data_IF_916227233106
#
_entry.id   IF_916227233106
#
_cell.length_a   1.000
_cell.length_b   1.000
_cell.length_c   1.000
_cell.angle_alpha   90.00
_cell.angle_beta   90.00
_cell.angle_gamma   90.00
#
_symmetry.space_group_name_H-M   'P 1'
#
loop_
_entity.id
_entity.type
_entity.pdbx_description
1 polymer ?
#
# COMPACT_ATOMS: atom_id res chain seq x y z
N UNK A 1 13.43 -8.31 12.77
CA UNK A 1 12.44 -7.64 12.33
C UNK A 1 12.35 -8.13 10.56
N UNK A 2 10.77 -8.73 10.42
CA UNK A 2 10.07 -8.60 9.19
C UNK A 2 10.56 -7.14 8.29
N UNK A 3 11.29 -6.93 6.76
CA UNK A 3 11.52 -5.96 6.11
C UNK A 3 10.93 -5.10 5.90
N UNK A 4 9.76 -5.91 5.77
CA UNK A 4 7.65 -5.38 5.36
C UNK A 4 7.72 -4.27 6.75
N UNK A 5 7.83 -5.19 7.92
CA UNK A 5 7.20 -4.64 9.03
C UNK A 5 8.40 -2.81 9.36
N UNK A 6 9.24 -3.28 8.87
CA UNK A 6 10.51 -1.98 9.08
C UNK A 6 9.82 -0.68 7.80
N UNK A 7 9.43 -1.08 6.84
CA UNK A 7 8.80 -0.56 5.94
C UNK A 7 7.91 0.04 5.92
N UNK A 8 6.82 -0.76 6.52
CA UNK A 8 5.06 -0.40 6.60
C UNK A 8 5.41 0.72 8.36
N UNK A 9 6.53 0.74 9.16
CA UNK A 9 6.93 1.56 10.33
C UNK A 9 7.44 2.88 9.73
N UNK A 10 8.58 2.73 8.34
CA UNK A 10 8.68 3.52 8.01
C UNK A 10 7.77 5.06 7.43
N UNK A 11 7.13 4.11 6.17
CA UNK A 11 5.92 5.12 5.80
C UNK A 11 4.24 5.10 6.57
N UNK A 12 4.53 4.51 8.39
CA UNK A 12 3.49 4.72 8.65
C UNK A 12 2.02 4.12 8.33
N UNK A 13 2.41 3.40 7.71
CA UNK A 13 1.06 2.58 7.17
C UNK A 13 1.02 1.49 7.67
N UNK A 14 -0.46 1.06 8.28
CA UNK A 14 -1.09 -0.25 9.30
C UNK A 14 -0.74 -1.56 8.47
N UNK A 15 -0.17 -2.33 9.12
CA UNK A 15 -0.17 -3.53 8.91
C UNK A 15 -1.46 -4.55 8.78
N UNK A 16 -2.64 -4.00 9.62
CA UNK A 16 -4.07 -4.61 9.00
C UNK A 16 -4.82 -3.01 9.71
N UNK A 17 -5.66 -3.06 8.62
CA UNK A 17 -6.64 -1.98 8.40
C UNK A 17 -7.99 -2.23 7.39
N UNK A 18 -8.79 -1.07 7.05
CA UNK A 18 -10.05 -1.77 6.26
C UNK A 18 -9.63 -0.78 5.14
N UNK A 19 -10.39 -0.59 3.90
CA UNK A 19 -10.47 -0.12 2.56
C UNK A 19 -10.59 1.74 3.11
N UNK A 20 -11.36 1.52 3.51
CA UNK A 20 -12.30 3.12 4.06
C UNK A 20 -11.31 3.78 5.19
N UNK A 21 -10.68 2.79 5.75
CA UNK A 21 -9.06 3.75 6.65
C UNK A 21 -8.27 3.91 5.69
N UNK A 22 -8.08 3.39 4.52
CA UNK A 22 -6.61 3.90 4.32
C UNK A 22 -6.91 4.99 2.82
N UNK A 23 -8.36 5.19 2.59
CA UNK A 23 -8.71 6.33 1.56
C UNK A 23 -9.00 7.06 2.66
N UNK A 24 -9.13 7.14 3.89
CA UNK A 24 -9.62 8.43 4.83
C UNK A 24 -7.84 9.24 5.06
N UNK A 25 -7.07 8.35 4.93
CA UNK A 25 -5.44 8.79 5.57
C UNK A 25 -4.67 9.33 3.97
N UNK A 26 -4.62 8.15 3.06
CA UNK A 26 -3.57 8.33 1.87
C UNK A 26 -4.05 8.99 1.09
N UNK A 27 -3.56 8.57 -0.36
CA UNK A 27 -3.51 9.66 -1.25
C UNK A 27 -4.39 8.80 -2.24
N UNK A 28 -3.99 7.12 -2.32
CA UNK A 28 -4.40 6.70 -3.51
C UNK A 28 -4.50 5.42 -3.48
N UNK A 29 -6.35 4.63 -3.21
CA UNK A 29 -6.09 3.26 -2.65
C UNK A 29 -6.79 2.90 -4.27
N UNK A 30 -6.87 1.57 -4.73
CA UNK A 30 -6.85 1.09 -6.02
C UNK A 30 -7.30 -0.60 -5.11
N UNK A 31 -8.87 -0.73 -5.22
CA UNK A 31 -8.94 -2.44 -5.14
C UNK A 31 -9.14 -2.56 -6.47
N UNK A 32 -8.09 -3.58 -6.89
CA UNK A 32 -7.62 -4.76 -7.99
C UNK A 32 -7.87 -6.33 -7.78
N UNK A 33 -9.09 -6.68 -7.89
CA UNK A 33 -9.80 -7.95 -7.77
C UNK A 33 -9.95 -8.48 -6.34
N UNK A 34 -8.95 -8.91 -5.79
CA UNK A 34 -9.02 -9.57 -4.55
C UNK A 34 -7.62 -8.89 -3.67
N UNK A 35 -7.41 -7.53 -4.39
CA UNK A 35 -5.94 -7.24 -3.26
C UNK A 35 -6.56 -5.65 -3.38
N UNK A 36 -5.69 -5.29 -2.14
CA UNK A 36 -6.06 -3.84 -2.03
C UNK A 36 -4.55 -2.79 -2.58
N UNK A 37 -4.23 -1.54 -3.14
CA UNK A 37 -3.05 -1.28 -3.80
C UNK A 37 -3.39 -0.10 -2.72
N UNK A 38 -2.04 0.18 -2.13
CA UNK A 38 -2.13 1.54 -1.81
C UNK A 38 -0.78 2.19 -2.35
N UNK A 39 -1.27 3.76 -2.81
CA UNK A 39 -0.15 4.41 -3.32
C UNK A 39 -0.12 5.45 -2.37
N UNK A 40 1.33 5.73 -1.78
CA UNK A 40 1.21 7.01 -0.91
C UNK A 40 2.69 7.35 -1.34
N UNK A 41 2.74 8.64 -0.64
CA UNK A 41 3.83 10.14 -0.97
C UNK A 41 4.46 9.91 0.15
N UNK A 42 5.42 9.81 0.34
CA UNK A 42 6.85 10.21 1.22
C UNK A 42 7.90 10.79 0.61
N UNK A 43 7.84 11.97 0.80
CA UNK A 43 9.14 13.16 0.18
C UNK A 43 10.15 12.60 0.32
N UNK A 44 11.02 12.82 -0.38
CA UNK A 44 12.80 12.54 -0.61
C UNK A 44 13.69 13.04 -1.35
N UNK A 45 14.29 13.85 -0.97
CA UNK A 45 15.42 14.63 -1.81
C UNK A 45 15.85 13.87 -2.92
N UNK A 46 16.17 12.58 -3.17
CA UNK A 46 16.10 12.15 -4.67
C UNK A 46 14.77 12.21 -5.74
N UNK A 47 14.23 12.54 -5.22
CA UNK A 47 12.76 13.22 -6.44
C UNK A 47 11.89 11.82 -6.67
N UNK A 48 12.25 10.71 -5.85
CA UNK A 48 11.55 9.50 -5.96
C UNK A 48 10.89 9.18 -4.30
N UNK A 49 9.90 10.25 -5.09
CA UNK A 49 8.88 10.41 -3.38
C UNK A 49 7.70 9.62 -3.68
N UNK A 50 7.46 8.51 -4.15
CA UNK A 50 6.15 7.84 -4.16
C UNK A 50 6.52 6.30 -3.47
N UNK A 51 6.01 5.49 -2.87
CA UNK A 51 5.70 4.31 -2.18
C UNK A 51 4.40 3.49 -3.01
N UNK A 52 4.49 2.35 -2.95
CA UNK A 52 3.22 1.15 -3.03
C UNK A 52 3.54 0.49 -2.18
N UNK A 53 1.98 0.20 -1.34
CA UNK A 53 1.92 -1.08 -0.72
C UNK A 53 0.70 -2.26 -0.99
N UNK A 54 0.69 -3.43 -1.36
CA UNK A 54 -0.87 -4.15 -1.68
C UNK A 54 -0.93 -4.56 -0.39
N UNK A 55 -1.77 -4.94 -0.18
CA UNK A 55 -2.93 -5.48 1.23
C UNK A 55 -3.88 -6.73 0.45
N UNK A 56 -4.45 -7.60 1.28
CA UNK A 56 -4.96 -8.71 1.19
C UNK A 56 -6.26 -8.71 1.53
N UNK A 57 -7.68 -8.94 1.50
CA UNK A 57 -8.60 -9.27 2.35
C UNK A 57 -8.27 -10.50 2.90
N UNK A 58 -8.67 -10.35 4.46
CA UNK A 58 -8.53 -11.41 5.50
C UNK A 58 -9.72 -12.55 5.39
N UNK A 59 -10.81 -11.99 4.41
CA UNK A 59 -11.96 -12.61 4.62
C UNK A 59 -13.20 -12.42 3.60
N UNK A 60 -13.91 -12.95 3.50
CA UNK A 60 -14.84 -13.00 2.35
C UNK A 60 -15.61 -11.69 2.27
N UNK A 61 -15.58 -10.42 3.33
CA UNK A 61 -15.92 -9.41 3.13
C UNK A 61 -15.09 -8.46 2.00
N UNK A 62 -15.40 -8.02 0.70
CA UNK A 62 -14.68 -7.28 0.12
C UNK A 62 -15.13 -5.83 0.02
N UNK A 63 -16.22 -5.35 0.69
CA UNK A 63 -16.72 -4.18 1.25
C UNK A 63 -15.38 -3.21 1.48
N UNK A 64 -15.69 -1.90 1.85
CA UNK A 64 -14.89 -0.88 2.41
C UNK A 64 -14.69 -0.79 4.32
N UNK A 65 -15.25 -1.41 4.55
CA UNK A 65 -15.13 -2.34 5.86
C UNK A 65 -14.72 -3.60 6.28
N UNK A 66 -14.00 -4.70 5.24
CA UNK A 66 -13.54 -5.44 5.02
C UNK A 66 -12.48 -5.26 5.60
N UNK A 67 -11.89 -6.38 6.95
CA UNK A 67 -10.27 -6.55 7.21
C UNK A 67 -9.33 -6.89 5.93
N UNK A 68 -8.49 -6.18 5.69
CA UNK A 68 -7.35 -6.07 4.66
C UNK A 68 -5.73 -6.21 5.90
N UNK A 69 -4.94 -6.77 5.57
CA UNK A 69 -3.48 -7.30 5.75
C UNK A 69 -2.91 -7.13 5.01
N UNK A 70 -1.45 -6.16 5.21
CA UNK A 70 -0.52 -5.31 4.74
C UNK A 70 0.09 -6.88 4.44
N UNK A 71 0.24 -7.27 2.52
CA UNK A 71 1.21 -8.38 1.96
C UNK A 71 2.76 -7.82 1.62
N UNK A 72 2.56 -6.94 0.98
CA UNK A 72 3.95 -6.19 1.04
C UNK A 72 4.27 -4.69 0.87
N UNK A 73 5.18 -3.65 0.65
CA UNK A 73 5.70 -3.13 0.62
C UNK A 73 6.78 -2.84 -0.19
N UNK A 74 6.67 -2.03 -1.28
CA UNK A 74 8.05 -1.83 -2.44
C UNK A 74 9.14 -1.30 -1.35
N UNK A 75 10.23 -1.45 -1.37
CA UNK A 75 11.61 -1.36 -0.70
C UNK A 75 12.41 -0.31 -1.49
N UNK A 76 12.07 0.23 -2.96
CA UNK A 76 12.21 1.61 -3.48
C UNK A 76 10.63 2.20 -3.43
N UNK A 77 11.54 3.70 -3.78
CA UNK A 77 10.29 4.56 -4.11
C UNK A 77 10.43 4.78 -5.57
N UNK A 78 9.33 5.55 -6.38
CA UNK A 78 9.18 5.89 -7.68
C UNK A 78 9.01 7.55 -7.89
N UNK A 79 9.65 8.19 -8.82
CA UNK A 79 9.31 8.96 -9.70
C UNK A 79 7.30 9.56 -9.35
N UNK A 80 6.87 9.06 -10.15
CA UNK A 80 5.53 9.00 -9.95
C UNK A 80 4.67 7.86 -9.06
N UNK A 81 3.24 7.89 -9.31
CA UNK A 81 2.15 7.59 -8.60
C UNK A 81 2.00 5.86 -9.69
N UNK A 82 2.30 6.06 -11.23
CA UNK A 82 2.24 4.99 -12.30
C UNK A 82 2.71 4.35 -12.09
N UNK A 83 4.25 4.57 -11.79
CA UNK A 83 5.12 3.59 -11.50
C UNK A 83 5.28 2.81 -10.30
N UNK A 84 4.63 3.43 -9.17
CA UNK A 84 4.12 2.56 -8.07
C UNK A 84 2.86 1.53 -7.87
N UNK A 85 1.92 2.22 -8.99
CA UNK A 85 1.22 0.95 -9.49
C UNK A 85 1.60 0.29 -10.32
N UNK A 86 1.97 0.21 -11.25
CA UNK A 86 3.18 -1.30 -11.89
C UNK A 86 3.71 -1.68 -11.42
N UNK A 87 4.57 -1.49 -10.24
CA UNK A 87 4.82 -2.50 -9.29
C UNK A 87 4.38 -2.81 -8.40
N UNK A 88 3.03 -2.50 -7.77
CA UNK A 88 2.12 -3.33 -7.27
C UNK A 88 1.33 -4.28 -8.14
N UNK A 89 0.86 -3.84 -9.06
CA UNK A 89 0.42 -5.14 -9.87
C UNK A 89 1.01 -6.58 -10.51
N UNK A 90 2.51 -5.82 -10.62
CA UNK A 90 3.59 -7.18 -10.55
C UNK A 90 3.86 -7.68 -9.48
N UNK A 91 3.22 -7.60 -8.23
CA UNK A 91 3.70 -8.40 -6.96
C UNK A 91 2.74 -9.38 -7.01
N UNK A 92 2.47 -10.97 -7.28
CA UNK A 92 2.08 -12.23 -7.36
C UNK A 92 1.86 -12.97 -6.01
#
# INVERSE_FOLDING_TARGET
MNKMTELAKEYRIPTQATPEDLETRWGKVIIFGDRVILVGHYYHPDGNCYFAAVYEFLDDDHTCEGFIGLREVSDKRFEDDGHAIEWALNQN
#
